data_IF_717259777518
#
_entry.id   IF_717259777518
#
_cell.length_a   1.000
_cell.length_b   1.000
_cell.length_c   1.000
_cell.angle_alpha   90.00
_cell.angle_beta   90.00
_cell.angle_gamma   90.00
#
_symmetry.space_group_name_H-M   'P 1'
#
loop_
_entity.id
_entity.type
_entity.pdbx_description
1 polymer ?
#
# COMPACT_ATOMS: atom_id res chain seq x y z
N UNK A 1 11.03 -6.08 -32.82
CA UNK A 1 10.70 -7.55 -32.95
C UNK A 1 9.60 -7.51 -31.75
N UNK A 2 8.70 -7.83 -31.35
CA UNK A 2 8.10 -7.89 -30.12
C UNK A 2 7.80 -9.65 -30.43
N UNK A 3 7.80 -10.19 -28.90
CA UNK A 3 7.25 -11.64 -28.92
C UNK A 3 6.35 -11.61 -28.40
N UNK A 4 5.37 -13.00 -28.29
CA UNK A 4 4.16 -13.35 -27.72
C UNK A 4 4.63 -14.44 -26.45
N UNK A 5 4.45 -13.28 -25.38
CA UNK A 5 4.66 -13.54 -23.88
C UNK A 5 3.09 -15.01 -23.60
N UNK A 6 2.19 -15.06 -24.35
CA UNK A 6 0.46 -15.19 -23.64
C UNK A 6 0.36 -14.37 -22.44
N UNK A 7 -0.80 -15.00 -21.84
CA UNK A 7 -1.48 -14.28 -20.62
C UNK A 7 -1.03 -14.29 -19.76
N UNK A 8 -0.32 -13.02 -18.92
CA UNK A 8 0.32 -12.72 -17.94
C UNK A 8 0.12 -11.62 -17.45
N UNK A 9 -0.19 -11.06 -15.88
CA UNK A 9 -0.36 -10.02 -15.27
C UNK A 9 0.86 -8.79 -15.48
N UNK A 10 1.37 -8.96 -17.20
CA UNK A 10 2.40 -8.04 -17.38
C UNK A 10 2.32 -6.43 -17.05
N UNK A 11 2.05 -5.90 -16.03
CA UNK A 11 2.16 -4.67 -15.92
C UNK A 11 3.46 -4.06 -14.61
N UNK A 12 4.04 -3.04 -14.97
CA UNK A 12 5.12 -2.72 -14.12
C UNK A 12 5.48 -1.46 -14.14
N UNK A 13 5.73 -0.08 -13.36
CA UNK A 13 6.16 -0.80 -11.80
C UNK A 13 5.09 -0.66 -11.70
N UNK A 14 4.99 -1.92 -10.19
CA UNK A 14 3.75 -2.18 -9.13
C UNK A 14 4.18 -1.37 -8.10
N UNK A 15 3.28 -1.05 -7.36
CA UNK A 15 3.20 -0.42 -6.28
C UNK A 15 3.32 -1.49 -5.17
N UNK A 16 4.34 -1.22 -4.16
CA UNK A 16 3.95 -1.94 -2.42
C UNK A 16 3.64 -1.15 -1.53
N UNK A 17 2.16 -1.86 -1.21
CA UNK A 17 1.20 -1.21 -0.25
C UNK A 17 1.18 -1.84 0.71
N UNK A 18 0.98 -1.20 2.22
CA UNK A 18 1.46 -1.71 3.35
C UNK A 18 -0.52 -1.58 3.61
N UNK A 19 -1.10 -2.74 4.01
CA UNK A 19 -2.16 -2.63 4.57
C UNK A 19 -1.90 -2.62 5.83
N UNK A 20 -2.70 -1.88 7.04
CA UNK A 20 -2.71 -2.09 8.41
C UNK A 20 -4.11 -1.92 8.65
N UNK A 21 -4.61 -3.16 9.68
CA UNK A 21 -6.26 -2.76 10.23
C UNK A 21 -5.73 -3.37 11.39
N UNK A 22 -7.04 -3.30 12.80
CA UNK A 22 -7.40 -4.32 13.85
C UNK A 22 -7.45 -5.25 13.87
N UNK A 23 -7.46 -6.80 14.14
CA UNK A 23 -7.80 -7.69 15.01
C UNK A 23 -8.81 -7.69 15.63
N UNK A 24 -9.47 -8.64 16.18
CA UNK A 24 -10.86 -8.30 16.97
C UNK A 24 -10.45 -8.60 18.91
N UNK A 25 -9.06 -8.80 18.56
CA UNK A 25 -8.52 -8.00 20.51
C UNK A 25 -7.23 -7.15 19.91
N UNK A 26 -7.94 -6.47 19.27
CA UNK A 26 -7.14 -4.83 18.97
C UNK A 26 -5.59 -5.18 18.83
N UNK A 27 -5.17 -6.17 18.53
CA UNK A 27 -3.98 -6.36 18.08
C UNK A 27 -3.36 -5.84 16.56
N UNK A 28 -2.54 -5.63 16.29
CA UNK A 28 -2.29 -4.98 14.87
C UNK A 28 -2.19 -5.78 13.67
N UNK A 29 -2.77 -5.98 12.65
CA UNK A 29 -2.10 -6.92 11.70
C UNK A 29 -1.90 -6.13 9.98
N UNK A 30 -0.96 -5.98 9.68
CA UNK A 30 -0.21 -5.57 8.26
C UNK A 30 -0.31 -6.95 7.61
N UNK A 31 -0.57 -6.89 6.04
CA UNK A 31 0.04 -7.36 5.20
C UNK A 31 0.79 -6.30 3.68
N UNK A 32 1.27 -7.31 3.36
CA UNK A 32 1.79 -6.36 2.32
C UNK A 32 0.69 -6.51 0.72
N UNK A 33 0.54 -5.63 0.00
CA UNK A 33 -0.04 -6.12 -1.07
C UNK A 33 0.55 -4.97 -3.09
N UNK A 34 0.45 -5.80 -3.86
CA UNK A 34 0.33 -4.74 -4.94
C UNK A 34 -0.65 -4.40 -5.98
N UNK A 35 -1.42 -5.05 -5.76
CA UNK A 35 -2.32 -5.75 -6.59
C UNK A 35 -3.88 -4.51 -6.38
N UNK A 36 -3.52 -2.79 -5.90
CA UNK A 36 -4.40 -2.00 -5.36
C UNK A 36 -3.76 -0.49 -6.25
N UNK A 37 -4.18 0.50 -6.18
CA UNK A 37 -3.93 2.10 -6.62
C UNK A 37 -5.12 2.28 -6.03
N UNK A 38 -4.96 4.02 -6.63
CA UNK A 38 -5.95 5.35 -6.77
C UNK A 38 -7.00 4.70 -7.30
N UNK A 39 -8.56 4.55 -7.69
CA UNK A 39 -9.32 4.47 -8.63
C UNK A 39 -10.10 5.86 -8.81
N UNK A 40 -10.58 6.96 -7.59
CA UNK A 40 -11.42 7.71 -8.04
C UNK A 40 -10.42 9.16 -7.36
N UNK A 41 -10.91 10.41 -7.42
CA UNK A 41 -9.62 11.60 -6.68
C UNK A 41 -9.57 11.41 -5.10
N UNK A 42 -10.89 10.49 -4.23
CA UNK A 42 -10.44 10.51 -2.94
C UNK A 42 -11.29 8.74 -2.83
N UNK A 43 -10.40 7.99 -3.39
CA UNK A 43 -10.42 6.47 -3.30
C UNK A 43 -9.38 5.54 -3.80
N UNK A 44 -9.38 4.50 -3.24
CA UNK A 44 -8.54 3.48 -3.18
C UNK A 44 -9.46 2.06 -3.55
N UNK A 45 -8.90 1.68 -4.70
CA UNK A 45 -9.37 0.09 -4.70
C UNK A 45 -8.30 -0.97 -4.26
N UNK A 46 -8.64 -2.28 -3.60
CA UNK A 46 -7.75 -3.22 -3.18
C UNK A 46 -8.64 -4.23 -3.55
N UNK A 47 -7.34 -4.99 -4.21
CA UNK A 47 -8.24 -6.36 -4.80
C UNK A 47 -6.82 -7.27 -3.76
N UNK A 48 -8.17 -7.98 -2.78
CA UNK A 48 -7.62 -8.89 -2.10
C UNK A 48 -8.33 -10.25 -2.33
N UNK A 49 -7.09 -10.92 -1.25
CA UNK A 49 -7.67 -12.64 -1.34
C UNK A 49 -8.57 -12.44 -0.07
N UNK A 50 -10.48 -13.47 0.18
CA UNK A 50 -10.44 -14.10 0.63
C UNK A 50 -10.15 -14.64 2.44
N UNK A 51 -9.47 -15.17 2.00
CA UNK A 51 -8.94 -16.07 2.60
C UNK A 51 -7.83 -15.16 3.64
N UNK A 52 -7.47 -13.61 3.51
CA UNK A 52 -6.28 -13.39 4.51
C UNK A 52 -7.18 -12.99 5.56
N UNK A 53 -6.02 -12.58 6.42
CA UNK A 53 -6.55 -12.24 8.02
C UNK A 53 -7.52 -10.96 7.74
N UNK A 54 -6.36 -9.99 7.27
CA UNK A 54 -6.40 -8.71 7.34
C UNK A 54 -8.19 -8.46 6.02
N UNK A 55 -8.39 -9.29 5.23
CA UNK A 55 -9.69 -9.17 4.28
C UNK A 55 -10.90 -9.19 5.73
N UNK A 56 -10.73 -9.97 6.62
CA UNK A 56 -11.38 -10.04 7.41
C UNK A 56 -11.91 -9.49 8.50
N UNK A 57 -10.82 -8.32 9.19
CA UNK A 57 -10.48 -7.31 9.98
C UNK A 57 -11.08 -6.40 9.04
N UNK A 58 -10.53 -6.10 7.97
CA UNK A 58 -11.35 -4.84 6.97
C UNK A 58 -13.12 -5.12 7.04
N UNK A 59 -12.99 -6.14 6.65
CA UNK A 59 -14.77 -6.31 6.94
C UNK A 59 -15.18 -6.07 8.56
N UNK A 60 -14.77 -6.45 9.40
CA UNK A 60 -15.39 -6.14 10.63
C UNK A 60 -15.11 -4.98 11.17
N UNK A 61 -14.33 -3.82 11.03
CA UNK A 61 -13.56 -2.98 11.46
C UNK A 61 -14.40 -1.59 10.30
N UNK A 62 -14.66 -1.98 8.96
CA UNK A 62 -15.02 -1.04 8.06
C UNK A 62 -14.26 0.33 7.89
N UNK A 63 -12.69 -0.24 7.87
CA UNK A 63 -11.46 0.96 7.77
C UNK A 63 -9.88 -0.04 7.79
N UNK A 64 -9.24 0.43 7.14
CA UNK A 64 -8.04 0.46 7.12
C UNK A 64 -6.72 1.65 7.06
N UNK A 65 -5.58 1.12 7.18
CA UNK A 65 -4.68 2.53 6.76
C UNK A 65 -3.83 1.61 5.62
N UNK A 66 -3.75 2.44 4.62
CA UNK A 66 -2.85 2.19 3.39
C UNK A 66 -1.72 2.99 3.17
N UNK A 67 -0.17 2.66 3.82
CA UNK A 67 0.75 3.15 3.86
C UNK A 67 2.03 2.91 2.47
N UNK A 68 2.38 3.81 2.53
CA UNK A 68 3.63 3.03 0.94
C UNK A 68 5.08 2.73 1.59
N UNK A 69 5.47 1.36 1.27
CA UNK A 69 6.80 0.93 1.70
C UNK A 69 7.68 2.04 1.18
N UNK A 70 8.88 2.01 1.80
CA UNK A 70 10.12 2.67 1.76
C UNK A 70 11.47 1.53 1.64
N UNK A 71 12.59 1.96 0.97
CA UNK A 71 13.54 0.55 0.66
C UNK A 71 14.07 1.11 2.33
N UNK A 72 14.09 2.10 3.49
CA UNK A 72 14.64 1.50 4.69
C UNK A 72 13.77 0.45 5.63
N UNK A 73 12.55 0.44 5.44
CA UNK A 73 12.09 -0.97 5.69
C UNK A 73 11.34 -1.45 4.74
N UNK A 74 11.86 -2.15 3.81
CA UNK A 74 11.56 -3.20 2.77
C UNK A 74 12.06 -4.86 3.33
N UNK A 75 12.47 -4.90 4.50
CA UNK A 75 12.79 -6.12 4.63
C UNK A 75 11.11 -6.70 5.63
N UNK A 76 10.69 -5.73 6.63
CA UNK A 76 9.83 -5.76 7.22
C UNK A 76 8.61 -5.55 6.16
N UNK A 77 8.48 -5.23 5.25
CA UNK A 77 7.45 -4.48 4.62
C UNK A 77 7.11 -6.15 3.76
N UNK A 78 8.29 -7.15 3.47
CA UNK A 78 8.41 -8.24 2.86
C UNK A 78 7.88 -9.16 3.66
N UNK A 79 8.23 -9.69 4.71
CA UNK A 79 8.13 -10.55 5.90
C UNK A 79 6.49 -10.24 6.26
N UNK A 80 5.52 -8.98 5.85
CA UNK A 80 4.43 -8.75 5.95
C UNK A 80 3.64 -9.26 4.90
N UNK A 81 4.15 -9.77 3.58
CA UNK A 81 3.83 -10.31 2.42
C UNK A 81 4.24 -11.92 2.70
N UNK A 82 4.64 -12.53 3.63
CA UNK A 82 5.38 -14.00 3.55
C UNK A 82 4.81 -14.62 4.53
N UNK A 83 4.53 -13.61 6.04
CA UNK A 83 4.28 -14.15 7.18
C UNK A 83 2.22 -14.26 6.71
N UNK A 84 1.89 -15.10 6.90
CA UNK A 84 0.24 -14.95 7.30
C UNK A 84 -0.38 -14.89 8.73
N UNK A 85 -1.13 -13.77 8.41
CA UNK A 85 -1.64 -13.47 10.01
C UNK A 85 -2.93 -14.57 10.69
N UNK A 86 -3.17 -15.57 9.75
CA UNK A 86 -3.56 -16.92 10.10
C UNK A 86 -3.29 -17.56 10.71
N UNK A 87 -1.38 -17.57 11.12
CA UNK A 87 -0.65 -18.94 11.52
C UNK A 87 -0.12 -17.67 12.36
N UNK A 88 0.51 -16.83 11.98
CA UNK A 88 1.40 -16.32 12.89
C UNK A 88 0.68 -14.97 13.53
N UNK A 89 0.71 -15.27 14.70
CA UNK A 89 0.09 -14.10 15.42
C UNK A 89 0.49 -12.90 15.67
N UNK A 90 1.67 -13.03 16.54
CA UNK A 90 2.15 -11.79 16.52
C UNK A 90 3.07 -11.34 15.51
N UNK A 91 2.69 -11.22 14.42
CA UNK A 91 3.65 -11.28 13.07
C UNK A 91 4.18 -9.20 12.91
N UNK A 92 3.63 -8.65 13.71
CA UNK A 92 3.76 -7.35 13.45
C UNK A 92 4.65 -7.03 15.13
N UNK A 93 4.12 -7.31 15.73
CA UNK A 93 5.21 -7.26 16.96
C UNK A 93 6.96 -7.72 16.68
N UNK A 94 6.78 -8.91 16.12
CA UNK A 94 8.20 -9.43 15.25
C UNK A 94 8.78 -8.80 14.65
N UNK A 95 8.34 -7.89 13.60
CA UNK A 95 9.23 -6.59 13.08
C UNK A 95 9.91 -5.28 14.46
N UNK A 96 9.41 -5.52 15.48
CA UNK A 96 10.35 -4.60 15.94
C UNK A 96 9.20 -2.93 15.69
N UNK A 97 8.23 -2.64 14.58
CA UNK A 97 7.81 -1.98 14.36
C UNK A 97 6.51 -1.31 15.13
N UNK A 98 6.08 0.07 15.16
CA UNK A 98 5.06 0.46 16.23
C UNK A 98 4.28 1.00 15.38
N UNK A 99 2.89 0.81 16.14
CA UNK A 99 2.04 2.31 15.43
C UNK A 99 1.12 2.34 16.27
N UNK A 100 0.52 3.94 16.07
CA UNK A 100 -0.34 5.29 16.62
C UNK A 100 -1.72 4.36 16.21
N UNK A 101 -2.92 4.46 16.73
CA UNK A 101 -4.42 4.60 16.56
C UNK A 101 -4.75 5.92 15.83
N UNK A 102 -4.99 5.58 14.44
CA UNK A 102 -5.76 6.50 13.74
C UNK A 102 -6.96 7.40 14.62
N UNK A 103 -6.79 9.02 13.86
CA UNK A 103 -7.85 9.65 14.68
C UNK A 103 -8.79 9.87 13.87
N UNK A 104 -8.60 9.68 12.65
CA UNK A 104 -9.64 9.66 11.35
C UNK A 104 -10.41 8.27 11.38
N UNK A 105 -10.54 7.11 11.86
CA UNK A 105 -10.45 5.90 11.12
C UNK A 105 -10.36 5.10 11.90
N UNK A 106 -10.93 3.65 12.12
CA UNK A 106 -10.73 2.47 13.16
C UNK A 106 -9.89 1.93 12.92
N UNK A 107 -8.58 2.18 12.58
CA UNK A 107 -6.85 1.17 12.14
C UNK A 107 -6.24 2.18 12.82
N UNK A 108 -4.75 0.82 12.59
CA UNK A 108 -3.57 1.31 13.55
C UNK A 108 -2.80 2.16 11.94
N UNK A 109 -2.18 3.65 12.40
CA UNK A 109 -0.87 3.96 11.61
C UNK A 109 0.41 3.33 11.61
N UNK A 110 1.12 2.75 10.84
CA UNK A 110 2.88 2.19 11.65
C UNK A 110 3.21 3.21 11.44
N UNK A 111 4.06 3.67 12.14
CA UNK A 111 4.56 4.63 12.53
C UNK A 111 6.25 5.25 11.36
N UNK A 112 6.52 4.01 11.10
CA UNK A 112 7.52 4.02 10.63
C UNK A 112 7.53 4.17 8.66
N UNK A 113 5.93 4.01 8.58
CA UNK A 113 5.64 4.71 7.15
C UNK A 113 5.71 5.84 6.78
N UNK A 114 6.77 6.26 6.16
CA UNK A 114 6.70 8.40 5.43
C UNK A 114 5.14 8.31 5.15
N UNK A 115 4.17 7.38 4.44
CA UNK A 115 3.13 7.96 3.77
C UNK A 115 2.18 7.28 4.37
N UNK A 116 0.75 7.15 4.76
CA UNK A 116 -0.42 6.78 5.35
C UNK A 116 -1.72 7.22 4.95
N UNK A 117 -2.30 6.51 4.11
CA UNK A 117 -3.55 7.08 3.50
C UNK A 117 -4.66 6.68 5.25
N UNK A 118 -5.53 6.88 5.51
CA UNK A 118 -6.46 6.29 6.49
C UNK A 118 -7.73 6.64 5.66
N UNK A 119 -8.33 5.22 5.64
CA UNK A 119 -9.49 4.75 4.85
C UNK A 119 -10.58 4.21 5.25
N UNK A 120 -11.83 4.37 5.36
CA UNK A 120 -13.26 3.99 5.42
C UNK A 120 -13.39 3.05 4.25
N UNK A 121 -14.19 1.87 4.70
CA UNK A 121 -14.42 1.08 3.49
C UNK A 121 -15.58 1.91 3.01
N UNK A 122 -16.07 1.73 1.61
CA UNK A 122 -17.28 2.27 1.12
C UNK A 122 -18.19 0.70 0.62
N UNK A 123 -17.16 0.36 -0.08
CA UNK A 123 -17.91 -1.40 -0.32
C UNK A 123 -16.67 -2.40 -0.55
N UNK A 124 -17.47 -3.59 -0.46
CA UNK A 124 -16.96 -4.65 -0.92
C UNK A 124 -17.22 -5.52 -1.56
N UNK A 125 -16.90 -5.82 -2.76
CA UNK A 125 -17.35 -6.65 -4.08
C UNK A 125 -17.09 -7.63 -3.91
N UNK A 126 -17.81 -8.65 -4.60
CA UNK A 126 -17.23 -9.87 -4.48
C UNK A 126 -16.31 -9.78 -6.00
N UNK A 127 -15.36 -10.43 -6.39
CA UNK A 127 -14.71 -11.18 -7.40
C UNK A 127 -14.38 -12.33 -7.92
N UNK A 128 -14.44 -12.47 -9.47
CA UNK A 128 -14.36 -14.41 -9.32
C UNK A 128 -12.68 -14.87 -8.34
N UNK A 129 -12.18 -14.11 -8.00
CA UNK A 129 -10.68 -14.47 -7.81
C UNK A 129 -10.34 -13.94 -5.90
N UNK A 130 -11.31 -13.24 -5.38
CA UNK A 130 -11.08 -12.41 -4.59
C UNK A 130 -12.55 -11.62 -4.10
N UNK A 131 -11.72 -10.62 -3.19
CA UNK A 131 -12.81 -9.22 -3.15
C UNK A 131 -11.94 -7.86 -3.60
N UNK A 132 -12.96 -7.15 -4.29
CA UNK A 132 -12.05 -5.84 -4.55
C UNK A 132 -13.13 -5.00 -3.46
N UNK A 133 -11.85 -3.93 -2.51
CA UNK A 133 -12.44 -3.52 -1.19
C UNK A 133 -12.12 -1.83 -1.81
N UNK A 134 -13.45 -1.21 -2.00
CA UNK A 134 -13.05 0.29 -2.48
C UNK A 134 -13.50 1.02 -0.81
N UNK A 135 -11.80 1.90 -0.86
CA UNK A 135 -11.44 2.46 0.35
C UNK A 135 -11.87 3.92 0.04
N UNK A 136 -12.77 5.14 0.91
CA UNK A 136 -12.56 6.30 0.72
C UNK A 136 -11.70 6.65 1.98
N UNK A 137 -10.67 7.73 1.34
CA UNK A 137 -9.61 8.47 1.83
C UNK A 137 -10.34 9.49 2.42
N UNK A 138 -10.17 9.05 3.46
CA UNK A 138 -10.27 10.39 4.85
C UNK A 138 -9.55 11.71 5.40
N UNK A 139 -7.84 11.00 5.66
CA UNK A 139 -7.05 11.87 5.54
C UNK A 139 -5.98 11.32 5.20
N UNK A 140 -5.04 11.64 4.55
CA UNK A 140 -3.41 11.32 4.22
C UNK A 140 -2.18 11.96 5.36
N UNK A 141 -1.49 11.25 5.56
CA UNK A 141 -0.27 11.38 6.71
C UNK A 141 1.17 11.34 5.86
N UNK A 142 2.05 12.44 6.49
CA UNK A 142 3.27 12.14 5.62
C UNK A 142 4.22 12.80 6.94
N UNK A 143 5.27 12.37 6.82
CA UNK A 143 6.26 12.62 7.84
C UNK A 143 7.21 14.10 7.24
N UNK A 144 7.17 14.76 8.56
CA UNK A 144 8.10 15.84 7.71
C UNK A 144 8.90 15.96 6.51
N UNK A 145 9.67 14.88 7.18
CA UNK A 145 11.44 14.49 6.57
C UNK A 145 11.15 13.92 4.80
N UNK A 146 9.84 14.17 4.36
CA UNK A 146 9.31 12.88 3.10
C UNK A 146 9.04 14.72 2.12
N UNK A 147 8.57 15.82 3.43
CA UNK A 147 7.91 17.06 2.54
C UNK A 147 9.36 17.81 2.02
N UNK A 148 8.80 18.69 0.89
CA UNK A 148 9.81 19.81 0.33
C UNK A 148 9.49 21.10 1.04
N UNK A 149 10.14 22.02 0.78
CA UNK A 149 9.93 23.36 0.90
C UNK A 149 9.02 24.26 1.10
N UNK A 150 8.08 23.51 -0.09
CA UNK A 150 6.73 23.96 -0.11
C UNK A 150 5.30 23.42 0.74
N UNK A 151 5.94 21.80 1.48
CA UNK A 151 5.45 21.43 2.53
C UNK A 151 4.67 19.97 1.28
N UNK A 152 5.16 20.12 0.19
CA UNK A 152 4.69 18.96 -0.84
C UNK A 152 5.65 17.58 -0.76
N UNK A 153 5.04 16.49 -1.12
CA UNK A 153 5.62 15.14 -0.70
C UNK A 153 7.04 15.19 -2.10
N UNK A 154 8.08 14.92 -1.68
CA UNK A 154 9.35 14.62 -2.49
C UNK A 154 9.55 13.09 -2.87
N UNK A 155 8.98 13.10 -3.94
CA UNK A 155 9.28 11.72 -4.22
C UNK A 155 10.81 10.85 -4.14
N UNK A 156 11.22 11.40 -3.88
CA UNK A 156 13.04 11.31 -3.95
C UNK A 156 13.08 11.05 -2.41
N UNK A 157 13.01 12.07 -2.21
CA UNK A 157 13.06 11.99 -0.52
C UNK A 157 12.07 10.66 0.79
N UNK A 158 11.05 10.11 -0.87
CA UNK A 158 10.22 9.04 0.12
C UNK A 158 10.80 8.10 -0.07
N UNK A 159 11.54 7.45 -0.68
CA UNK A 159 12.48 6.16 -0.41
C UNK A 159 11.12 5.44 -1.46
N UNK A 160 10.36 5.40 -1.95
CA UNK A 160 9.71 3.88 -2.23
C UNK A 160 10.41 2.75 -3.64
N UNK A 161 10.04 2.08 -3.35
CA UNK A 161 10.33 0.93 -4.25
C UNK A 161 9.02 0.52 -4.93
N UNK A 162 9.21 -0.12 -5.76
CA UNK A 162 8.39 -1.12 -6.77
C UNK A 162 8.71 -2.07 -6.67
N UNK A 163 7.40 -3.29 -6.81
CA UNK A 163 7.44 -4.70 -7.15
C UNK A 163 7.75 -4.89 -8.70
N UNK A 164 8.35 -5.91 -9.26
CA UNK A 164 8.82 -6.42 -10.53
C UNK A 164 7.95 -7.82 -10.50
N UNK A 165 6.77 -8.29 -11.10
CA UNK A 165 6.26 -9.39 -10.91
C UNK A 165 7.08 -10.37 -12.13
N UNK A 166 7.68 -9.76 -13.05
CA UNK A 166 8.56 -10.64 -13.88
C UNK A 166 9.50 -11.61 -13.03
N UNK A 167 9.99 -11.35 -12.23
CA UNK A 167 11.50 -11.78 -11.63
C UNK A 167 11.07 -11.89 -10.37
N UNK A 168 9.65 -11.47 -9.70
CA UNK A 168 9.88 -11.02 -8.20
C UNK A 168 11.08 -10.61 -7.46
N UNK A 169 11.01 -9.07 -7.69
CA UNK A 169 11.90 -8.00 -7.72
C UNK A 169 11.47 -7.04 -6.68
N UNK A 170 12.10 -6.75 -6.19
CA UNK A 170 12.00 -5.08 -5.64
C UNK A 170 13.07 -4.28 -6.34
N UNK A 171 12.30 -2.74 -6.93
CA UNK A 171 13.29 -1.62 -7.54
C UNK A 171 13.27 -0.26 -7.09
N UNK A 172 14.36 0.01 -6.31
CA UNK A 172 14.07 1.55 -6.14
C UNK A 172 13.82 2.68 -7.17
N UNK A 173 12.93 3.55 -6.61
CA UNK A 173 12.44 4.40 -7.71
C UNK A 173 13.99 5.38 -8.39
N UNK A 174 14.05 5.77 -9.55
CA UNK A 174 15.22 6.19 -9.77
C UNK A 174 14.24 8.29 -10.04
N UNK A 175 15.95 8.35 -10.67
CA UNK A 175 16.04 10.18 -10.84
C UNK A 175 14.67 10.41 -11.36
N UNK A 176 13.93 11.81 -11.40
CA UNK A 176 12.79 12.55 -12.50
C UNK A 176 13.79 12.88 -13.46
N UNK A 177 12.61 11.80 -14.34
CA UNK A 177 13.40 11.92 -16.00
C UNK A 177 12.60 13.04 -16.61
N UNK A 178 11.57 13.63 -16.01
CA UNK A 178 10.78 14.50 -16.68
C UNK A 178 9.37 15.34 -15.91
N UNK A 179 8.82 16.00 -16.41
CA UNK A 179 7.52 16.91 -16.30
C UNK A 179 6.44 16.76 -16.92
N UNK A 180 5.24 16.27 -15.77
CA UNK A 180 4.25 15.61 -16.32
C UNK A 180 3.39 16.81 -17.31
N UNK A 181 2.77 16.71 -17.92
CA UNK A 181 1.92 18.08 -18.82
C UNK A 181 3.17 19.13 -19.67
N UNK A 182 4.26 18.83 -19.53
CA UNK A 182 5.28 20.29 -20.04
C UNK A 182 6.00 19.18 -20.80
N UNK A 183 6.59 17.94 -20.71
CA UNK A 183 7.58 17.50 -21.51
C UNK A 183 6.99 16.82 -22.86
N UNK A 184 5.55 16.95 -23.06
CA UNK A 184 4.75 16.73 -23.84
C UNK A 184 4.48 17.23 -25.25
N UNK A 185 4.71 18.78 -24.29
CA UNK A 185 4.19 20.28 -25.39
C UNK A 185 4.71 20.25 -26.95
N UNK A 186 6.15 19.88 -27.09
CA UNK A 186 6.43 19.90 -28.34
C UNK A 186 5.91 19.04 -29.52
N UNK A 187 4.89 18.49 -29.28
CA UNK A 187 4.25 17.75 -30.10
C UNK A 187 2.71 18.57 -30.17
N UNK A 188 2.37 19.61 -29.74
CA UNK A 188 1.16 20.45 -29.61
C UNK A 188 0.84 21.67 -30.50
#
# INVERSE_FOLDING_TARGET
MKKDLGVQPAIYPMPVLMIATYNDDDSVDVMNMAWGGICARDMVALNISRGHKTTKSIEQRGAFTLSIADVAHLDESDYFGIASGNKVADKFERTGMTATKSTRVDAPVVDQYPITLECSVVEMQEQPYGLRVLGKIENVLADEAVLDEDGKVDPAKLGAFAFDQFQSGYYALGEKVGQAWESGKQFV
#
